data_IF_278930932182
#
_entry.id   IF_278930932182
#
_cell.length_a   1.000
_cell.length_b   1.000
_cell.length_c   1.000
_cell.angle_alpha   90.00
_cell.angle_beta   90.00
_cell.angle_gamma   90.00
#
_symmetry.space_group_name_H-M   'P 1'
#
loop_
_entity.id
_entity.type
_entity.pdbx_description
1 polymer ?
#
# COMPACT_ATOMS: atom_id res chain seq x y z
N UNK A 1 4.86 13.16 4.78
CA UNK A 1 3.68 12.36 3.56
C UNK A 1 3.89 11.22 2.50
N UNK A 2 4.97 12.35 1.68
CA UNK A 2 5.20 12.46 0.01
C UNK A 2 5.83 11.61 0.08
N UNK A 3 7.52 10.94 1.18
CA UNK A 3 8.19 9.98 0.77
C UNK A 3 8.05 8.96 1.90
N UNK A 4 6.99 9.16 2.65
CA UNK A 4 6.65 8.18 3.66
C UNK A 4 6.60 6.67 3.04
N UNK A 5 5.40 7.30 2.15
CA UNK A 5 4.84 5.58 1.10
C UNK A 5 6.12 4.88 0.82
N UNK A 6 7.09 5.49 -0.31
CA UNK A 6 8.32 4.66 -0.84
C UNK A 6 8.64 3.95 0.37
N UNK A 7 9.29 5.17 1.30
CA UNK A 7 10.05 4.51 2.30
C UNK A 7 9.76 3.55 3.16
N UNK A 8 8.57 2.95 3.39
CA UNK A 8 7.71 2.13 4.25
C UNK A 8 7.41 0.74 2.88
N UNK A 9 7.23 0.88 2.02
CA UNK A 9 7.09 -0.28 0.89
C UNK A 9 8.32 -0.32 0.45
N UNK A 10 9.27 0.18 0.61
CA UNK A 10 10.61 -0.69 0.03
C UNK A 10 11.01 -1.56 1.25
N UNK A 11 10.66 -1.40 2.29
CA UNK A 11 10.64 -2.74 3.46
C UNK A 11 9.45 -3.81 3.02
N UNK A 12 8.51 -3.38 2.51
CA UNK A 12 7.43 -4.24 1.45
C UNK A 12 8.00 -5.08 0.93
N UNK A 13 8.74 -4.69 -0.11
CA UNK A 13 9.60 -4.59 -1.53
C UNK A 13 10.71 -5.99 -0.87
N UNK A 14 11.13 -5.57 0.37
CA UNK A 14 12.18 -6.35 0.03
C UNK A 14 11.84 -7.72 0.84
N UNK A 15 10.89 -7.95 1.86
CA UNK A 15 10.46 -8.83 2.78
C UNK A 15 9.48 -9.24 3.08
N UNK A 16 8.59 -8.70 1.91
CA UNK A 16 6.80 -8.43 2.49
C UNK A 16 6.50 -7.38 3.69
N UNK A 17 5.04 -8.13 4.11
CA UNK A 17 4.73 -6.98 5.12
C UNK A 17 5.04 -7.29 6.61
N UNK A 18 5.87 -8.71 6.69
CA UNK A 18 6.31 -8.82 7.78
C UNK A 18 7.94 -7.86 8.39
N UNK A 19 8.67 -7.99 7.15
CA UNK A 19 9.64 -7.28 6.72
C UNK A 19 9.26 -5.33 7.35
N UNK A 20 8.37 -5.01 6.57
CA UNK A 20 7.79 -3.59 6.79
C UNK A 20 7.31 -3.58 7.97
N UNK A 21 6.75 -4.21 8.76
CA UNK A 21 5.92 -4.34 9.85
C UNK A 21 7.43 -4.33 11.36
N UNK A 22 8.13 -4.99 10.87
CA UNK A 22 9.50 -5.29 11.75
C UNK A 22 10.59 -4.04 11.53
N UNK A 23 9.85 -3.23 11.01
CA UNK A 23 10.81 -1.96 11.35
C UNK A 23 10.25 -0.83 12.21
N UNK A 24 9.39 -1.05 12.58
CA UNK A 24 8.43 -0.68 13.82
C UNK A 24 9.13 -0.92 15.28
N UNK A 25 8.86 -0.62 16.47
CA UNK A 25 9.21 -0.73 17.58
C UNK A 25 8.33 -1.79 17.83
N UNK A 26 8.13 -2.45 19.30
CA UNK A 26 6.86 -3.11 19.45
C UNK A 26 5.50 -3.25 19.65
N UNK A 27 6.04 -1.70 20.27
CA UNK A 27 4.38 -1.01 20.83
C UNK A 27 3.61 -0.44 19.37
N UNK A 28 4.63 0.14 18.64
CA UNK A 28 4.59 0.73 17.75
C UNK A 28 3.45 -0.99 16.37
N UNK A 29 4.43 -1.58 16.51
CA UNK A 29 3.97 -2.84 15.51
C UNK A 29 2.50 -3.08 16.20
N UNK A 30 2.76 -3.37 17.66
CA UNK A 30 0.90 -3.81 18.01
C UNK A 30 -0.06 -2.84 17.32
N UNK A 31 0.21 -1.43 17.55
CA UNK A 31 -0.30 -0.85 17.33
C UNK A 31 -0.94 -0.24 15.58
N UNK A 32 0.12 -0.67 15.10
CA UNK A 32 -0.28 -0.26 13.60
C UNK A 32 -0.82 -1.52 13.43
N UNK A 33 -0.97 -2.77 14.00
CA UNK A 33 -1.51 -4.15 13.86
C UNK A 33 -2.96 -3.92 13.94
N UNK A 34 -3.47 -3.48 15.01
CA UNK A 34 -4.67 -2.84 15.33
C UNK A 34 -5.31 -1.81 14.72
N UNK A 35 -4.74 -1.00 14.15
CA UNK A 35 -5.24 -0.01 13.24
C UNK A 35 -5.66 -0.66 11.90
N UNK A 36 -4.70 -1.61 11.18
CA UNK A 36 -4.91 -2.49 10.50
C UNK A 36 -6.11 -3.23 10.17
N UNK A 37 -6.36 -4.00 11.43
CA UNK A 37 -7.71 -4.70 11.46
C UNK A 37 -8.71 -4.16 11.38
N UNK A 38 -8.61 -2.88 12.23
CA UNK A 38 -9.99 -2.12 12.46
C UNK A 38 -10.07 -1.25 11.25
N UNK A 39 -9.50 -0.89 10.25
CA UNK A 39 -8.96 -0.50 8.93
C UNK A 39 -10.15 -1.88 8.14
N UNK A 40 -8.94 -2.72 8.08
CA UNK A 40 -10.05 -3.89 7.46
C UNK A 40 -11.45 -4.18 7.69
N UNK A 41 -11.63 -4.35 9.26
CA UNK A 41 -13.50 -4.05 8.92
C UNK A 41 -14.21 -3.41 8.38
N UNK A 42 -13.63 -1.53 8.65
CA UNK A 42 -14.74 -0.47 7.81
C UNK A 42 -14.46 -0.78 6.52
N UNK A 43 -13.15 -1.28 5.84
CA UNK A 43 -13.09 -1.08 4.54
C UNK A 43 -13.30 -2.49 3.67
N UNK A 44 -14.04 -3.58 4.46
CA UNK A 44 -13.77 -4.55 3.23
C UNK A 44 -15.28 -4.75 2.86
N UNK A 45 -16.04 -4.34 3.40
CA UNK A 45 -17.78 -4.04 2.52
C UNK A 45 -16.85 -3.16 1.06
N UNK A 46 -17.05 -2.30 1.10
CA UNK A 46 -16.08 -1.13 -0.35
C UNK A 46 -15.50 -1.92 -1.09
N UNK A 47 -14.06 -2.95 -0.94
CA UNK A 47 -13.28 -3.69 -1.46
C UNK A 47 -14.04 -4.94 -2.41
N UNK A 48 -14.86 -5.67 -1.40
CA UNK A 48 -15.71 -6.54 -1.80
C UNK A 48 -16.98 -6.40 -2.85
N UNK A 49 -17.22 -5.04 -2.68
CA UNK A 49 -18.20 -4.27 -3.76
C UNK A 49 -17.93 -4.21 -4.91
N UNK A 50 -16.05 -3.15 -4.51
CA UNK A 50 -15.47 -2.95 -6.13
C UNK A 50 -15.05 -3.99 -6.87
N UNK A 51 -14.60 -5.45 -6.49
CA UNK A 51 -14.89 -7.04 -6.91
C UNK A 51 -16.21 -7.19 -7.54
N UNK A 52 -17.05 -7.20 -7.22
CA UNK A 52 -18.31 -7.50 -7.88
C UNK A 52 -18.66 -6.42 -8.93
N UNK A 53 -18.30 -5.16 -8.89
CA UNK A 53 -18.47 -4.59 -9.74
C UNK A 53 -17.19 -4.69 -10.80
N UNK A 54 -16.31 -5.34 -10.54
CA UNK A 54 -15.01 -5.41 -11.39
C UNK A 54 -16.08 -6.79 -12.09
N UNK A 55 -16.28 -7.61 -12.04
CA UNK A 55 -16.50 -8.87 -11.82
C UNK A 55 -17.76 -9.52 -12.58
N UNK A 56 -18.97 -7.86 -12.32
CA UNK A 56 -20.36 -8.21 -13.26
C UNK A 56 -20.06 -7.53 -14.76
N UNK A 57 -19.10 -6.73 -14.47
CA UNK A 57 -18.75 -5.43 -16.20
C UNK A 57 -19.40 -4.22 -15.44
N UNK A 58 -20.31 -4.17 -14.18
CA UNK A 58 -20.69 -2.49 -14.02
C UNK A 58 -19.56 -1.46 -13.74
N UNK A 59 -18.20 -2.05 -13.40
CA UNK A 59 -17.17 -0.81 -13.19
C UNK A 59 -16.59 -0.67 -14.81
N UNK A 60 -16.72 -1.53 -15.96
CA UNK A 60 -15.70 -0.97 -17.17
C UNK A 60 -17.35 -0.66 -17.96
N UNK A 61 -18.36 -0.77 -17.58
CA UNK A 61 -19.54 -0.20 -18.66
C UNK A 61 -19.68 1.54 -17.99
N UNK A 62 -19.50 1.44 -16.72
CA UNK A 62 -19.68 3.10 -15.83
C UNK A 62 -18.50 3.41 -16.23
N UNK A 63 -17.28 3.07 -16.38
CA UNK A 63 -16.46 4.11 -16.96
C UNK A 63 -16.36 4.40 -18.57
N UNK A 64 -16.50 3.03 -19.50
CA UNK A 64 -16.84 3.36 -20.81
C UNK A 64 -18.03 4.77 -21.25
N UNK A 65 -18.85 4.67 -20.76
CA UNK A 65 -20.21 5.52 -20.68
C UNK A 65 -19.29 7.07 -20.29
N UNK A 66 -18.29 6.99 -19.13
CA UNK A 66 -17.91 8.40 -18.94
C UNK A 66 -16.75 8.59 -20.33
N UNK A 67 -16.26 8.19 -20.87
CA UNK A 67 -15.60 8.05 -21.87
C UNK A 67 -16.07 8.16 -23.29
N UNK A 68 -17.68 8.29 -23.46
CA UNK A 68 -18.27 8.48 -24.56
C UNK A 68 -19.01 9.74 -23.87
N UNK A 69 -18.74 10.39 -22.73
CA UNK A 69 -18.84 11.73 -22.68
C UNK A 69 -17.82 12.88 -22.58
N UNK A 70 -16.78 11.73 -23.09
CA UNK A 70 -15.52 13.11 -23.21
C UNK A 70 -14.32 13.10 -21.60
N UNK A 71 -14.66 12.27 -21.20
CA UNK A 71 -13.54 12.16 -20.14
C UNK A 71 -14.68 12.83 -18.70
N UNK A 72 -15.98 13.39 -18.72
CA UNK A 72 -15.92 14.17 -18.05
C UNK A 72 -15.82 14.20 -16.61
N UNK A 73 -16.29 12.97 -15.98
CA UNK A 73 -15.85 12.81 -14.38
C UNK A 73 -14.36 12.40 -14.49
N UNK A 74 -13.65 11.62 -15.03
CA UNK A 74 -12.36 11.51 -15.00
C UNK A 74 -11.28 13.08 -15.21
N UNK A 75 -11.87 14.03 -16.09
CA UNK A 75 -10.72 15.04 -16.23
C UNK A 75 -12.04 16.11 -14.99
N UNK A 76 -12.79 15.78 -14.33
CA UNK A 76 -13.38 16.13 -13.24
C UNK A 76 -12.77 16.10 -12.06
N UNK A 77 -12.30 14.74 -12.02
CA UNK A 77 -11.88 14.55 -10.43
C UNK A 77 -10.07 14.59 -10.19
N UNK A 78 -10.02 14.51 -11.51
CA UNK A 78 -8.55 14.79 -11.51
C UNK A 78 -7.82 16.11 -11.36
N UNK A 79 -8.92 17.34 -12.02
CA UNK A 79 -8.93 18.51 -11.23
C UNK A 79 -9.08 19.04 -9.77
N UNK A 80 -10.40 18.10 -9.46
CA UNK A 80 -10.58 18.14 -7.72
C UNK A 80 -9.25 17.53 -6.91
N UNK A 81 -8.64 16.44 -7.29
CA UNK A 81 -7.22 15.99 -7.41
C UNK A 81 -6.38 16.61 -6.74
N UNK A 82 -6.21 17.51 -8.46
CA UNK A 82 -4.83 18.88 -8.33
C UNK A 82 -4.98 19.88 -7.56
N UNK A 83 -6.23 20.09 -7.07
CA UNK A 83 -6.23 21.02 -6.21
C UNK A 83 -6.52 21.15 -4.66
N UNK A 84 -6.08 19.92 -4.22
CA UNK A 84 -6.22 18.84 -2.78
C UNK A 84 -4.91 20.10 -2.20
N UNK A 85 -5.21 20.42 -1.11
CA UNK A 85 -4.10 20.64 0.01
C UNK A 85 -2.69 19.82 0.16
N UNK A 86 -2.83 18.65 -0.27
CA UNK A 86 -1.67 17.63 -0.17
C UNK A 86 -0.92 17.89 -1.58
N UNK A 87 -1.69 17.73 -2.74
CA UNK A 87 -0.80 18.57 -4.05
C UNK A 87 -0.66 19.64 -4.27
N UNK A 88 -1.21 20.32 -3.65
CA UNK A 88 -0.22 22.77 -3.51
C UNK A 88 0.67 22.95 -2.49
N UNK A 89 0.96 21.56 -1.44
CA UNK A 89 1.64 22.30 -0.13
C UNK A 89 2.68 21.81 -0.93
N UNK A 90 3.50 22.80 -0.38
CA UNK A 90 5.25 23.19 -0.49
C UNK A 90 5.68 21.81 0.41
N UNK A 91 6.60 21.14 -0.74
CA UNK A 91 7.61 19.80 -0.26
C UNK A 91 9.06 20.64 0.72
N UNK A 92 9.03 20.22 1.97
CA UNK A 92 9.75 20.85 2.81
C UNK A 92 11.43 20.16 2.11
N UNK A 93 12.16 21.30 3.07
CA UNK A 93 14.29 20.87 2.47
C UNK A 93 14.91 20.52 3.76
N UNK A 94 13.75 19.80 4.49
CA UNK A 94 14.26 19.15 6.02
C UNK A 94 14.78 18.02 5.58
N UNK A 95 16.36 17.29 5.76
CA UNK A 95 16.14 15.98 5.70
C UNK A 95 15.66 15.11 6.60
N UNK A 96 14.76 14.16 6.39
CA UNK A 96 14.03 13.23 6.93
C UNK A 96 14.74 11.87 7.24
N UNK A 97 15.01 11.69 8.12
CA UNK A 97 15.65 10.04 8.10
C UNK A 97 15.15 8.59 7.80
N UNK A 98 15.21 8.19 7.36
CA UNK A 98 14.65 7.03 6.84
C UNK A 98 13.83 6.03 7.91
N UNK A 99 14.20 5.90 8.94
CA UNK A 99 13.61 5.46 10.68
C UNK A 99 12.26 6.51 11.00
N UNK A 100 12.39 7.83 10.40
CA UNK A 100 11.50 8.73 10.97
C UNK A 100 10.35 8.41 10.23
N UNK A 101 10.23 7.74 9.07
CA UNK A 101 9.19 8.17 8.19
C UNK A 101 8.46 6.34 8.93
N UNK A 102 8.78 5.69 9.36
CA UNK A 102 8.20 4.50 10.05
C UNK A 102 7.16 5.04 11.41
N UNK A 103 8.86 5.54 12.07
CA UNK A 103 8.07 5.95 13.68
C UNK A 103 7.10 6.48 13.68
N UNK A 104 7.32 7.79 12.66
CA UNK A 104 6.41 8.98 12.88
C UNK A 104 4.52 8.46 11.69
N UNK A 105 5.01 7.38 10.99
CA UNK A 105 3.98 6.86 9.89
C UNK A 105 3.40 6.03 10.15
N UNK A 106 2.99 4.91 11.89
CA UNK A 106 2.48 4.20 11.76
C UNK A 106 1.31 3.69 11.13
N UNK A 107 0.38 4.83 11.11
CA UNK A 107 -0.74 4.99 10.38
C UNK A 107 -0.83 4.54 8.82
N UNK A 108 0.40 5.01 8.40
CA UNK A 108 1.13 4.64 6.72
C UNK A 108 1.16 3.30 6.86
N UNK A 109 2.20 2.64 7.58
CA UNK A 109 2.16 0.95 7.78
C UNK A 109 1.10 0.16 7.87
N UNK A 110 0.11 0.90 8.55
CA UNK A 110 -0.94 -0.07 8.95
C UNK A 110 -2.25 0.50 7.68
N UNK A 111 -2.20 1.46 6.70
CA UNK A 111 -2.12 1.42 5.67
C UNK A 111 -2.46 0.09 4.53
N UNK A 112 -0.95 0.57 4.30
CA UNK A 112 -0.42 -0.66 3.68
C UNK A 112 -0.37 -2.05 3.85
N UNK A 113 -0.22 -2.33 5.14
CA UNK A 113 -1.08 -3.52 5.84
C UNK A 113 -2.25 -4.33 5.24
N UNK A 114 -3.63 -3.24 5.48
CA UNK A 114 -4.61 -3.18 5.43
C UNK A 114 -5.28 -3.45 4.08
N UNK A 115 -4.77 -2.39 3.47
CA UNK A 115 -4.85 -2.17 1.98
C UNK A 115 -4.34 -3.25 1.12
N UNK A 116 -3.11 -3.87 1.03
CA UNK A 116 -2.18 -4.97 0.41
C UNK A 116 -3.63 -6.22 0.67
N UNK A 117 -3.39 -6.52 2.38
CA UNK A 117 -4.21 -7.69 2.56
C UNK A 117 -5.93 -7.84 2.09
N UNK A 118 -6.49 -6.81 2.23
CA UNK A 118 -8.03 -6.83 1.41
C UNK A 118 -8.13 -6.92 0.16
N UNK A 119 -7.28 -6.47 -0.83
CA UNK A 119 -6.99 -6.47 -1.55
C UNK A 119 -6.80 -8.03 -2.22
N UNK A 120 -5.75 -9.19 -1.87
CA UNK A 120 -5.29 -9.87 -1.57
C UNK A 120 -6.34 -11.03 -1.52
N UNK A 121 -7.25 -10.46 -0.32
CA UNK A 121 -8.38 -11.66 0.08
C UNK A 121 -9.24 -11.45 -0.38
N UNK A 122 -9.92 -10.07 -0.97
CA UNK A 122 -10.62 -10.39 -1.96
C UNK A 122 -10.66 -10.57 -3.24
N UNK A 123 -9.43 -10.67 -4.33
CA UNK A 123 -9.01 -11.30 -5.77
C UNK A 123 -9.22 -13.04 -5.07
N UNK A 124 -8.73 -13.09 -4.11
CA UNK A 124 -8.36 -14.82 -3.69
C UNK A 124 -10.04 -15.49 -3.29
N UNK A 125 -10.51 -14.85 -2.42
CA UNK A 125 -12.28 -15.32 -2.38
C UNK A 125 -12.88 -15.21 -3.82
N UNK A 126 -13.39 -14.20 -4.95
CA UNK A 126 -13.33 -14.37 -5.78
C UNK A 126 -12.98 -14.91 -6.70
N UNK A 127 -11.49 -16.39 -6.56
CA UNK A 127 -11.26 -17.42 -7.19
C UNK A 127 -9.85 -16.72 -8.12
N UNK A 128 -9.76 -16.00 -7.92
CA UNK A 128 -8.23 -15.38 -8.51
C UNK A 128 -7.03 -15.94 -7.78
N UNK A 129 -6.25 -16.86 -8.09
CA UNK A 129 -5.11 -17.93 -7.85
C UNK A 129 -4.35 -16.53 -7.04
N UNK A 130 -3.93 -17.39 -5.94
CA UNK A 130 -3.08 -16.38 -5.04
C UNK A 130 -1.77 -15.55 -5.56
N UNK A 131 -1.20 -16.16 -6.86
CA UNK A 131 -0.16 -15.36 -6.89
C UNK A 131 -0.41 -14.60 -7.94
N UNK A 132 -1.04 -14.84 -8.90
CA UNK A 132 -1.80 -13.50 -9.59
C UNK A 132 -1.99 -12.50 -8.47
N UNK A 133 -3.24 -12.56 -7.74
CA UNK A 133 -3.08 -11.78 -6.40
C UNK A 133 -2.38 -10.96 -5.53
N UNK A 134 -1.16 -11.75 -5.29
CA UNK A 134 -0.18 -11.39 -5.03
C UNK A 134 0.78 -10.21 -5.87
N UNK A 135 1.02 -10.57 -6.86
CA UNK A 135 1.45 -9.99 -8.13
C UNK A 135 0.74 -8.37 -8.37
N UNK A 136 -0.22 -8.53 -8.29
CA UNK A 136 -1.58 -7.14 -8.77
C UNK A 136 -1.62 -6.12 -7.05
N UNK A 137 -1.08 -7.06 -6.19
CA UNK A 137 -1.29 -6.55 -4.57
C UNK A 137 0.13 -5.36 -4.25
N UNK A 138 0.45 -6.78 -3.65
CA UNK A 138 1.77 -6.41 -2.69
C UNK A 138 3.01 -6.14 -3.78
N UNK A 139 3.41 -7.15 -4.67
CA UNK A 139 4.35 -6.79 -5.79
C UNK A 139 3.95 -5.43 -6.09
N UNK A 140 3.31 -4.48 -7.07
CA UNK A 140 3.45 -3.46 -7.57
C UNK A 140 3.53 -2.09 -6.71
N UNK A 141 2.77 -2.72 -4.80
CA UNK A 141 2.54 -1.52 -4.51
C UNK A 141 4.21 -0.32 -4.30
N UNK A 142 4.90 -0.99 -4.42
CA UNK A 142 6.37 -0.28 -4.11
C UNK A 142 6.15 0.64 -5.51
N UNK A 143 5.87 0.03 -6.84
CA UNK A 143 6.29 1.20 -7.45
C UNK A 143 5.34 1.98 -7.69
N UNK A 144 4.26 1.86 -7.45
CA UNK A 144 3.23 2.95 -7.76
C UNK A 144 3.38 4.08 -6.44
N UNK A 145 4.12 3.94 -5.03
CA UNK A 145 4.74 4.59 -4.24
C UNK A 145 5.31 5.49 -4.59
N UNK A 146 6.80 4.84 -5.58
CA UNK A 146 7.64 5.74 -6.22
C UNK A 146 7.20 7.11 -7.01
N UNK A 147 6.29 6.79 -7.78
CA UNK A 147 5.23 7.36 -8.35
C UNK A 147 5.16 8.66 -7.68
N UNK A 148 4.46 8.56 -6.44
CA UNK A 148 3.88 9.60 -5.29
C UNK A 148 5.16 10.36 -4.80
N UNK A 149 5.81 9.64 -4.34
CA UNK A 149 7.60 10.24 -4.13
C UNK A 149 8.34 11.26 -5.29
N UNK A 150 7.82 11.05 -6.25
CA UNK A 150 8.39 12.00 -7.56
C UNK A 150 7.88 13.11 -7.68
N UNK A 151 6.58 12.86 -7.91
CA UNK A 151 5.67 14.27 -7.60
C UNK A 151 4.10 14.20 -7.19
N UNK A 152 3.88 13.23 -6.40
CA UNK A 152 2.81 13.33 -5.65
C UNK A 152 1.82 12.56 -6.44
N UNK A 153 0.47 12.51 -6.06
CA UNK A 153 -0.81 12.13 -6.66
C UNK A 153 -0.64 12.73 -8.27
N UNK A 154 0.14 14.07 -8.87
CA UNK A 154 -0.24 14.09 -10.22
C UNK A 154 0.81 13.29 -10.78
N UNK A 155 1.65 12.77 -10.54
CA UNK A 155 2.87 11.94 -11.17
C UNK A 155 1.94 10.65 -11.62
N UNK A 156 1.78 9.54 -9.99
CA UNK A 156 0.97 8.44 -9.87
C UNK A 156 -0.38 8.65 -11.08
N UNK A 157 -1.07 9.59 -11.05
CA UNK A 157 -2.82 9.69 -12.05
C UNK A 157 -2.17 9.69 -13.54
N UNK A 158 -0.76 10.06 -13.98
CA UNK A 158 -0.20 10.79 -14.85
C UNK A 158 0.54 9.22 -15.80
N UNK A 159 0.89 8.48 -14.85
CA UNK A 159 1.53 7.07 -15.14
C UNK A 159 1.11 5.89 -15.11
N UNK A 160 -0.25 5.62 -14.30
CA UNK A 160 -1.37 5.05 -14.64
C UNK A 160 -2.16 5.01 -15.93
N UNK A 161 -2.83 3.89 -16.45
CA UNK A 161 -4.00 4.52 -17.34
C UNK A 161 -5.26 5.02 -16.71
N UNK A 162 -5.52 5.57 -17.66
CA UNK A 162 -7.39 6.18 -17.19
C UNK A 162 -7.79 5.10 -16.76
N UNK A 163 -8.29 4.00 -17.04
CA UNK A 163 -8.61 2.64 -16.68
C UNK A 163 -8.54 2.55 -15.15
N UNK A 164 -6.78 2.56 -14.53
CA UNK A 164 -6.65 3.15 -13.41
C UNK A 164 -6.59 4.09 -12.71
N UNK A 165 -6.38 5.15 -13.39
CA UNK A 165 -7.09 6.59 -12.64
C UNK A 165 -8.28 6.16 -12.47
N UNK A 166 -9.26 6.22 -13.50
CA UNK A 166 -10.68 6.30 -12.91
C UNK A 166 -11.14 5.70 -11.69
N UNK A 167 -10.78 4.43 -11.85
CA UNK A 167 -11.15 3.20 -10.17
C UNK A 167 -10.54 3.80 -9.22
N UNK A 168 -9.31 4.37 -9.04
CA UNK A 168 -8.72 5.15 -7.97
C UNK A 168 -9.32 6.22 -7.36
N UNK A 169 -10.38 7.29 -8.26
CA UNK A 169 -11.05 8.30 -8.00
C UNK A 169 -12.46 7.40 -7.44
N UNK A 170 -13.15 6.43 -8.05
CA UNK A 170 -14.24 5.94 -7.66
C UNK A 170 -13.97 5.29 -6.02
N UNK A 171 -12.95 4.15 -6.15
CA UNK A 171 -12.27 4.08 -4.75
C UNK A 171 -12.07 4.88 -3.70
N UNK A 172 -11.18 5.98 -3.71
CA UNK A 172 -10.98 7.21 -3.03
C UNK A 172 -12.79 7.96 -2.44
N UNK A 173 -13.37 8.45 -3.24
CA UNK A 173 -14.20 8.97 -3.50
C UNK A 173 -15.40 8.37 -1.72
N UNK A 174 -15.53 7.22 -2.45
CA UNK A 174 -16.28 5.93 -1.49
C UNK A 174 -15.22 5.73 -0.02
N UNK A 175 -14.27 5.71 0.02
CA UNK A 175 -13.51 5.23 1.29
C UNK A 175 -13.44 6.53 2.00
N UNK A 176 -12.72 7.30 1.62
CA UNK A 176 -12.55 8.92 3.06
C UNK A 176 -13.79 8.89 3.39
N UNK A 177 -15.26 8.86 2.92
CA UNK A 177 -16.46 9.37 3.69
C UNK A 177 -16.43 7.82 5.13
N UNK A 178 -15.96 6.43 4.49
CA UNK A 178 -15.80 5.50 5.24
C UNK A 178 -14.53 5.76 6.41
N UNK A 179 -14.08 6.10 6.21
CA UNK A 179 -12.80 6.07 7.00
C UNK A 179 -12.26 7.47 7.96
N UNK A 180 -13.67 8.53 7.40
CA UNK A 180 -13.68 10.24 8.44
C UNK A 180 -13.75 9.77 9.82
N UNK A 181 -14.84 9.14 10.38
CA UNK A 181 -14.77 8.65 11.99
C UNK A 181 -13.84 8.25 12.78
N UNK A 182 -13.08 7.27 11.73
CA UNK A 182 -11.81 6.22 12.27
C UNK A 182 -10.73 7.57 12.05
N UNK A 183 -10.16 8.12 11.12
CA UNK A 183 -9.28 9.03 10.95
C UNK A 183 -9.22 10.28 12.55
N UNK A 184 -10.58 10.48 12.82
CA UNK A 184 -10.70 11.89 13.47
C UNK A 184 -10.66 11.43 14.36
N UNK A 185 -10.94 10.04 15.30
CA UNK A 185 -10.74 9.64 16.41
C UNK A 185 -8.93 9.12 16.62
N UNK A 186 -8.11 9.07 16.12
CA UNK A 186 -6.57 8.81 15.80
C UNK A 186 -6.06 9.89 16.50
N UNK A 187 -4.98 9.71 17.52
CA UNK A 187 -4.16 10.45 18.07
C UNK A 187 -2.90 11.22 17.01
N UNK A 188 -2.03 12.12 17.16
CA UNK A 188 -0.49 12.23 16.64
C UNK A 188 0.61 11.18 16.38
N UNK A 189 0.30 10.57 17.78
CA UNK A 189 1.12 9.47 18.11
C UNK A 189 1.62 8.45 17.22
N UNK A 190 0.43 7.82 15.83
CA UNK A 190 0.51 6.82 15.09
C UNK A 190 0.48 7.74 13.73
N UNK A 191 0.51 9.07 13.73
CA UNK A 191 1.12 9.86 12.40
C UNK A 191 1.39 11.32 13.02
N UNK A 192 2.57 11.38 12.67
CA UNK A 192 3.41 12.77 12.90
C UNK A 192 4.34 13.18 14.03
N UNK A 193 4.07 12.58 15.31
CA UNK A 193 5.31 12.47 16.15
C UNK A 193 5.75 11.10 16.81
N UNK A 194 4.96 10.15 16.24
CA UNK A 194 5.45 8.94 16.64
C UNK A 194 4.97 8.41 18.28
N UNK A 195 4.64 7.34 18.85
CA UNK A 195 5.05 6.72 20.38
C UNK A 195 5.99 6.84 20.65
N UNK A 196 5.81 7.20 22.01
CA UNK A 196 6.79 7.23 22.88
C UNK A 196 6.92 6.79 24.06
N UNK A 197 8.70 6.65 25.12
CA UNK A 197 8.39 5.01 25.71
C UNK A 197 9.11 4.46 25.27
N UNK A 198 9.34 3.27 26.31
CA UNK A 198 9.95 1.95 26.00
C UNK A 198 9.28 1.02 24.81
N UNK A 199 10.45 0.16 24.50
CA UNK A 199 10.18 -0.99 23.42
C UNK A 199 9.26 -2.08 24.16
N UNK A 200 9.07 -2.09 25.61
CA UNK A 200 8.60 -3.04 26.88
C UNK A 200 6.98 -3.76 26.18
N UNK A 201 6.59 -4.67 26.43
CA UNK A 201 5.15 -5.01 25.34
C UNK A 201 4.56 -6.55 26.26
N UNK A 202 3.36 -6.72 26.19
CA UNK A 202 3.29 -7.83 26.78
C UNK A 202 3.82 -9.15 25.66
N UNK A 203 4.57 -10.67 26.39
CA UNK A 203 5.11 -10.81 25.49
C UNK A 203 4.33 -11.63 24.51
N UNK A 204 2.44 -12.19 25.25
CA UNK A 204 2.13 -12.89 24.79
C UNK A 204 1.04 -12.31 22.89
N UNK A 205 1.26 -11.18 23.34
CA UNK A 205 0.26 -10.30 22.38
C UNK A 205 1.32 -9.91 21.50
N UNK A 206 3.07 -9.87 22.10
CA UNK A 206 3.64 -10.12 20.94
C UNK A 206 3.77 -11.15 19.84
N UNK A 207 3.72 -12.32 20.32
CA UNK A 207 4.29 -13.40 19.65
C UNK A 207 2.39 -13.60 19.20
N UNK A 208 1.48 -13.43 19.02
CA UNK A 208 0.69 -13.66 18.54
C UNK A 208 0.47 -12.61 17.25
N UNK A 209 0.51 -10.90 17.20
CA UNK A 209 1.01 -10.22 16.51
C UNK A 209 1.71 -10.69 15.46
N UNK A 210 3.03 -11.41 16.04
CA UNK A 210 4.17 -12.03 14.79
C UNK A 210 3.49 -13.17 14.06
N UNK A 211 2.77 -14.02 14.74
CA UNK A 211 2.45 -15.23 14.26
C UNK A 211 1.66 -14.64 12.88
N UNK A 212 0.18 -13.57 13.44
CA UNK A 212 -0.68 -13.24 12.20
C UNK A 212 -0.18 -12.51 11.20
N UNK A 213 1.00 -11.65 11.17
CA UNK A 213 1.43 -10.82 10.04
C UNK A 213 2.38 -12.29 9.48
N UNK A 214 3.32 -12.85 9.86
CA UNK A 214 3.70 -13.93 9.09
C UNK A 214 3.06 -15.01 8.41
N UNK A 215 1.79 -15.25 9.08
CA UNK A 215 1.41 -16.66 8.87
C UNK A 215 0.16 -15.97 8.00
N UNK A 216 0.14 -14.91 7.84
CA UNK A 216 -0.98 -14.28 6.00
C UNK A 216 -0.82 -15.30 5.02
N UNK A 217 -1.47 -15.57 4.24
CA UNK A 217 -0.83 -16.28 2.71
C UNK A 217 -0.64 -15.44 1.69
N UNK A 218 -0.79 -14.11 1.68
CA UNK A 218 -0.17 -13.33 0.96
C UNK A 218 1.56 -13.11 1.68
N UNK A 219 1.81 -13.44 2.40
CA UNK A 219 2.97 -13.32 3.20
C UNK A 219 3.76 -14.87 2.53
N UNK A 220 2.86 -15.68 2.56
CA UNK A 220 3.56 -17.20 2.89
C UNK A 220 3.81 -17.41 0.74
N UNK A 221 2.76 -16.81 0.48
CA UNK A 221 3.26 -16.68 -1.72
C UNK A 221 4.37 -15.54 -1.39
N UNK A 222 4.19 -14.88 -0.87
CA UNK A 222 5.15 -13.98 -1.52
C UNK A 222 6.69 -14.08 -1.30
N UNK A 223 6.73 -14.75 0.00
CA UNK A 223 7.98 -15.52 0.52
C UNK A 223 8.79 -16.41 -0.69
N UNK A 224 7.55 -17.40 -0.86
CA UNK A 224 7.79 -18.13 -2.01
C UNK A 224 8.05 -17.39 -3.30
N UNK A 225 7.60 -16.47 -3.47
CA UNK A 225 7.80 -16.12 -5.61
C UNK A 225 9.22 -14.85 -5.63
N UNK A 226 9.30 -14.33 -4.04
CA UNK A 226 10.34 -13.45 -4.20
C UNK A 226 11.88 -14.58 -3.77
N UNK A 227 11.88 -15.49 -3.60
CA UNK A 227 12.76 -16.50 -3.51
C UNK A 227 13.21 -17.00 -4.76
N UNK A 228 11.96 -17.42 -5.56
CA UNK A 228 12.27 -17.45 -7.35
C UNK A 228 12.80 -16.69 -7.96
N UNK A 229 12.46 -14.97 -7.84
CA UNK A 229 13.34 -14.17 -8.58
C UNK A 229 14.56 -14.11 -8.06
N UNK A 230 15.05 -13.90 -6.44
CA UNK A 230 16.26 -13.75 -6.55
C UNK A 230 17.37 -14.46 -7.25
N UNK A 231 16.55 -15.87 -6.87
CA UNK A 231 17.64 -17.18 -7.53
C UNK A 231 17.25 -16.80 -8.74
N UNK A 232 16.37 -16.56 -9.55
CA UNK A 232 16.74 -16.83 -11.30
C UNK A 232 17.90 -15.19 -12.04
N UNK A 233 17.53 -14.14 -10.62
CA UNK A 233 18.89 -13.20 -10.94
C UNK A 233 20.76 -13.64 -10.41
N UNK A 234 20.34 -14.72 -9.12
CA UNK A 234 21.58 -15.34 -8.87
C UNK A 234 22.09 -16.31 -9.84
N UNK A 235 21.06 -16.67 -10.64
CA UNK A 235 21.29 -17.24 -12.11
C UNK A 235 21.88 -16.80 -13.10
N UNK A 236 20.96 -15.89 -13.44
CA UNK A 236 21.40 -15.17 -14.73
C UNK A 236 23.42 -14.31 -14.58
N UNK A 237 23.26 -13.35 -13.04
CA UNK A 237 24.73 -13.26 -12.69
C UNK A 237 25.84 -14.44 -12.96
N UNK A 238 25.56 -15.45 -12.29
CA UNK A 238 26.27 -16.83 -12.58
C UNK A 238 26.80 -17.08 -14.47
N UNK A 239 25.98 -16.79 -14.92
CA UNK A 239 26.13 -16.56 -16.53
C UNK A 239 26.61 -15.72 -17.32
N UNK A 240 26.83 -14.64 -16.61
CA UNK A 240 27.82 -13.52 -17.14
C UNK A 240 29.11 -13.45 -16.98
N UNK A 241 29.96 -13.43 -17.27
CA UNK A 241 31.75 -13.43 -17.44
C UNK A 241 31.85 -12.47 -16.41
N UNK A 242 33.19 -12.96 -15.51
CA UNK A 242 33.49 -12.13 -14.58
C UNK A 242 33.68 -10.47 -14.77
N UNK A 243 33.96 -9.96 -16.34
CA UNK A 243 33.78 -9.09 -16.64
C UNK A 243 32.41 -8.05 -17.17
N UNK A 244 31.41 -8.81 -16.96
CA UNK A 244 30.63 -8.09 -17.01
C UNK A 244 29.70 -8.17 -15.68
N UNK A 245 30.20 -8.78 -14.44
CA UNK A 245 29.81 -8.20 -13.54
C UNK A 245 30.00 -7.39 -12.70
N UNK A 246 30.94 -6.83 -13.40
CA UNK A 246 31.60 -5.09 -12.55
C UNK A 246 31.02 -4.41 -13.12
N UNK A 247 30.36 -3.87 -13.80
CA UNK A 247 29.56 -2.90 -14.48
C UNK A 247 28.31 -2.67 -14.36
N UNK A 248 27.83 -3.77 -13.42
CA UNK A 248 26.08 -3.85 -12.29
C UNK A 248 26.50 -3.29 -11.30
#
# INVERSE_FOLDING_TARGET
MQYGWETVTEGLKQGGITNMMDRLSNPAKIRAFDLAEEMKGILRPLFEKHQDDIMSGHFSSTMMADWAANDANLLKWRAETNGTPFELQDITDDAIDEQTYYDQGILMVAMVKAGVELAYETMVSAGIIEESAYYESLHETPLIANTIARKKLYEMNVVISDTAEYGCYLFDQAARPLLKAFVAGLDADVIGTGMTGGNAVDNRRLIDVNAEIRSHSVEVVGARLRGYMTGYEGHLLRRLTPSERLQR
#
